data_IF_032470887612
#
_entry.id   IF_032470887612
#
_cell.length_a   1.000
_cell.length_b   1.000
_cell.length_c   1.000
_cell.angle_alpha   90.00
_cell.angle_beta   90.00
_cell.angle_gamma   90.00
#
_symmetry.space_group_name_H-M   'P 1'
#
loop_
_entity.id
_entity.type
_entity.pdbx_description
1 polymer ?
#
# COMPACT_ATOMS: atom_id res chain seq x y z
N UNK A 1 12.62 48.59 51.56
CA UNK A 1 11.26 48.54 51.28
C UNK A 1 11.16 48.64 50.13
N UNK A 2 11.20 47.53 49.22
CA UNK A 2 9.99 47.77 47.74
C UNK A 2 10.27 46.53 47.35
N UNK A 3 9.00 46.30 46.72
CA UNK A 3 8.31 44.57 46.37
C UNK A 3 8.98 44.83 45.00
N UNK A 4 9.39 44.09 44.35
CA UNK A 4 9.06 43.20 42.79
C UNK A 4 8.95 41.94 42.56
N UNK A 5 7.74 42.09 42.49
CA UNK A 5 6.74 40.61 41.96
C UNK A 5 6.69 40.16 40.56
N UNK A 6 8.10 39.62 40.71
CA UNK A 6 7.80 39.00 38.78
C UNK A 6 7.08 38.08 39.25
N UNK A 7 6.19 38.03 38.26
CA UNK A 7 5.13 36.90 37.50
C UNK A 7 6.05 36.39 36.37
N UNK A 8 6.40 35.04 36.66
CA UNK A 8 6.69 34.22 35.75
C UNK A 8 5.45 33.53 35.08
N UNK A 9 5.22 34.03 33.50
CA UNK A 9 4.29 33.54 32.93
C UNK A 9 4.99 31.92 32.50
N UNK A 10 4.78 30.99 32.90
CA UNK A 10 5.10 29.86 32.20
C UNK A 10 4.32 29.51 31.32
N UNK A 11 4.44 30.03 29.68
CA UNK A 11 3.20 29.37 29.02
C UNK A 11 3.91 27.93 28.30
N UNK A 12 3.04 27.15 29.33
CA UNK A 12 3.12 25.85 28.76
C UNK A 12 3.06 25.42 27.21
N UNK A 13 4.20 25.21 27.22
CA UNK A 13 4.33 24.72 25.36
C UNK A 13 3.73 23.40 25.65
N UNK A 14 2.56 23.04 25.33
CA UNK A 14 1.59 21.75 24.84
C UNK A 14 2.55 21.31 24.01
N UNK A 15 3.23 20.42 24.06
CA UNK A 15 3.64 19.21 22.99
C UNK A 15 2.72 18.40 22.74
N UNK A 16 2.39 18.68 21.25
CA UNK A 16 1.64 17.23 20.81
C UNK A 16 1.81 15.75 20.93
N UNK A 17 1.17 15.52 21.92
CA UNK A 17 1.39 13.66 22.25
C UNK A 17 2.13 13.39 21.34
N UNK A 18 2.58 12.29 21.16
CA UNK A 18 3.64 11.77 20.11
C UNK A 18 2.13 11.02 19.61
N UNK A 19 1.88 11.50 18.08
CA UNK A 19 1.15 10.59 17.32
C UNK A 19 1.49 9.43 17.70
N UNK A 20 0.67 7.88 17.68
CA UNK A 20 1.48 6.77 18.26
C UNK A 20 1.39 6.31 16.39
N UNK A 21 2.68 5.29 16.67
CA UNK A 21 2.55 5.35 14.94
C UNK A 21 2.02 3.53 15.09
N UNK A 22 1.08 3.73 14.58
CA UNK A 22 0.59 2.19 14.22
C UNK A 22 1.55 1.42 13.44
N UNK A 23 2.39 0.26 14.27
CA UNK A 23 2.99 -0.79 13.56
C UNK A 23 2.40 -1.37 12.71
N UNK A 24 2.48 -1.45 11.04
CA UNK A 24 2.02 -2.06 10.17
C UNK A 24 1.73 -3.42 10.16
N UNK A 25 2.67 -4.47 10.89
CA UNK A 25 2.71 -5.72 11.37
C UNK A 25 1.16 -5.97 12.52
N UNK A 26 1.29 -4.85 13.18
CA UNK A 26 -0.05 -5.00 14.05
C UNK A 26 -1.40 -4.59 13.41
N UNK A 27 -1.56 -4.41 12.14
CA UNK A 27 -2.82 -3.98 11.60
C UNK A 27 -3.45 -5.18 10.70
N UNK A 28 -4.69 -4.94 10.58
CA UNK A 28 -5.35 -6.35 9.73
C UNK A 28 -4.93 -6.62 8.47
N UNK A 29 -4.77 -7.61 8.08
CA UNK A 29 -5.05 -8.18 6.64
C UNK A 29 -5.91 -6.88 6.02
N UNK A 30 -6.87 -7.03 5.51
CA UNK A 30 -7.23 -5.17 4.87
C UNK A 30 -7.02 -4.12 4.92
N UNK A 31 -6.38 -3.89 6.27
CA UNK A 31 -5.84 -2.07 6.47
C UNK A 31 -4.03 -2.33 6.08
N UNK A 32 -3.40 -3.71 6.20
CA UNK A 32 -2.19 -3.67 5.53
C UNK A 32 -2.14 -3.61 4.23
N UNK A 33 -3.80 -4.23 3.15
CA UNK A 33 -3.76 -4.15 2.04
C UNK A 33 -4.30 -2.45 1.53
N UNK A 34 -4.50 -1.62 2.61
CA UNK A 34 -5.05 -0.43 2.04
C UNK A 34 -3.69 0.16 2.31
N UNK A 35 -3.04 0.07 2.90
CA UNK A 35 -1.48 0.62 3.25
C UNK A 35 -0.82 0.53 1.92
N UNK A 36 -0.49 -0.85 1.17
CA UNK A 36 0.17 -1.27 0.05
C UNK A 36 -0.59 -0.36 -1.11
N UNK A 37 -1.94 -0.85 -1.10
CA UNK A 37 -2.30 -0.11 -2.48
C UNK A 37 -1.89 1.84 -2.40
N UNK A 38 -2.10 2.68 -1.45
CA UNK A 38 -1.74 3.59 -1.17
C UNK A 38 0.04 4.00 -1.64
N UNK A 39 0.81 2.85 -0.87
CA UNK A 39 1.82 3.20 -1.32
C UNK A 39 2.16 2.64 -2.92
N UNK A 40 1.23 1.83 -3.57
CA UNK A 40 1.17 1.58 -5.20
C UNK A 40 0.57 3.01 -6.15
N UNK A 41 -0.14 3.56 -5.46
CA UNK A 41 -1.15 4.70 -5.90
C UNK A 41 0.18 6.27 -6.20
N UNK A 42 1.13 6.32 -4.97
CA UNK A 42 1.98 7.50 -4.96
C UNK A 42 3.10 6.78 -5.62
N UNK A 43 3.23 6.12 -6.07
CA UNK A 43 4.47 5.28 -6.77
C UNK A 43 5.81 4.95 -5.85
N UNK A 44 5.09 4.77 -4.69
CA UNK A 44 6.19 4.29 -3.92
C UNK A 44 6.62 2.85 -3.76
N UNK A 45 7.10 2.26 -5.18
CA UNK A 45 6.79 1.09 -5.71
C UNK A 45 8.04 0.16 -4.93
N UNK A 46 9.38 0.75 -4.51
CA UNK A 46 9.73 -0.06 -3.34
C UNK A 46 9.58 -0.25 -2.11
N UNK A 47 8.59 0.65 -1.36
CA UNK A 47 7.72 0.17 -0.19
C UNK A 47 6.64 -0.77 -0.90
N UNK A 48 5.87 -0.80 -1.30
CA UNK A 48 4.87 -1.43 -1.54
C UNK A 48 5.51 -3.35 -1.77
N UNK A 49 6.42 -3.14 -2.79
CA UNK A 49 7.16 -4.75 -2.59
C UNK A 49 7.68 -5.02 -1.55
N UNK A 50 8.30 -4.39 -0.31
CA UNK A 50 8.94 -4.51 0.65
C UNK A 50 7.71 -5.38 1.28
N UNK A 51 6.65 -4.82 1.28
CA UNK A 51 5.72 -4.55 2.18
C UNK A 51 4.91 -6.07 1.48
N UNK A 52 4.52 -6.48 0.55
CA UNK A 52 3.78 -7.48 -0.10
C UNK A 52 4.85 -8.74 0.10
N UNK A 53 6.36 -8.75 -0.16
CA UNK A 53 7.19 -9.62 0.41
C UNK A 53 7.33 -10.09 1.90
N UNK A 54 6.52 -9.02 2.49
CA UNK A 54 6.78 -9.47 4.00
C UNK A 54 5.77 -9.94 4.83
N UNK A 55 4.61 -10.56 4.25
CA UNK A 55 3.47 -10.18 4.37
C UNK A 55 2.55 -11.58 3.19
N UNK A 56 1.85 -12.29 4.65
CA UNK A 56 1.10 -13.31 3.83
C UNK A 56 -0.38 -12.50 4.03
N UNK A 57 -1.26 -13.29 2.98
CA UNK A 57 -2.67 -12.33 2.53
C UNK A 57 -3.10 -13.86 2.29
N UNK A 58 -4.06 -14.39 3.16
CA UNK A 58 -4.71 -15.66 3.57
C UNK A 58 -6.27 -15.60 3.66
N UNK A 59 -6.55 -14.44 4.03
CA UNK A 59 -8.42 -14.50 4.60
C UNK A 59 -8.89 -14.00 2.81
N UNK A 60 -10.10 -14.66 2.56
CA UNK A 60 -10.98 -14.69 1.63
C UNK A 60 -10.23 -14.29 0.19
N UNK A 61 -10.53 -13.02 -0.21
CA UNK A 61 -10.34 -12.76 -1.48
C UNK A 61 -8.84 -11.71 -1.32
N UNK A 62 -8.45 -11.70 -0.26
CA UNK A 62 -7.03 -10.77 -0.24
C UNK A 62 -5.56 -11.17 -0.76
N UNK A 63 -5.71 -12.84 -0.68
CA UNK A 63 -4.52 -12.92 -1.86
C UNK A 63 -4.38 -12.76 -2.90
N UNK A 64 -5.41 -12.93 -4.00
CA UNK A 64 -5.74 -11.98 -4.94
C UNK A 64 -5.75 -10.72 -5.09
N UNK A 65 -6.24 -9.62 -4.34
CA UNK A 65 -5.74 -8.04 -4.00
C UNK A 65 -4.60 -8.06 -3.78
N UNK A 66 -3.55 -9.10 -3.14
CA UNK A 66 -2.16 -8.79 -2.87
C UNK A 66 -2.02 -9.08 -4.32
N UNK A 67 -2.17 -10.12 -5.25
CA UNK A 67 -1.31 -10.52 -6.25
C UNK A 67 -1.89 -9.57 -7.81
N UNK A 68 -2.83 -8.65 -7.25
CA UNK A 68 -2.89 -7.62 -8.07
C UNK A 68 -1.80 -6.60 -7.82
N UNK A 69 -1.94 -6.52 -6.56
CA UNK A 69 -0.89 -4.98 -6.12
C UNK A 69 0.29 -5.44 -6.67
N UNK A 70 0.89 -6.39 -6.53
CA UNK A 70 2.08 -7.66 -7.05
C UNK A 70 2.20 -7.33 -8.48
N UNK A 71 1.45 -7.19 -9.04
CA UNK A 71 1.15 -7.12 -10.90
C UNK A 71 1.05 -5.58 -11.33
N UNK A 72 0.45 -4.81 -10.54
CA UNK A 72 1.18 -3.55 -10.58
C UNK A 72 2.30 -2.62 -10.20
N UNK A 73 3.23 -3.68 -9.22
CA UNK A 73 4.33 -3.08 -8.59
C UNK A 73 5.41 -3.90 -10.14
N UNK A 74 5.11 -5.17 -11.20
CA UNK A 74 5.41 -5.19 -11.74
C UNK A 74 5.68 -4.47 -12.83
N UNK A 75 4.35 -4.33 -13.30
CA UNK A 75 4.29 -3.19 -14.91
C UNK A 75 4.79 -1.81 -14.37
N UNK A 76 4.88 -1.41 -13.27
CA UNK A 76 5.56 0.17 -12.91
C UNK A 76 6.88 -0.23 -12.77
N UNK A 77 7.14 -1.44 -12.56
CA UNK A 77 9.28 -1.35 -12.65
C UNK A 77 9.26 -2.02 -13.94
N UNK A 78 8.74 -1.87 -15.44
CA UNK A 78 8.31 -2.52 -16.59
C UNK A 78 8.48 -3.91 -16.76
N UNK A 79 8.50 -5.10 -15.52
CA UNK A 79 7.88 -6.23 -16.14
C UNK A 79 6.58 -6.54 -16.51
N UNK A 80 6.63 -5.91 -17.73
CA UNK A 80 5.17 -6.78 -18.71
C UNK A 80 4.65 -7.82 -18.45
N UNK A 81 5.56 -8.76 -18.55
CA UNK A 81 5.43 -10.30 -18.49
C UNK A 81 4.95 -10.81 -17.37
N UNK A 82 5.93 -10.70 -16.54
CA UNK A 82 5.68 -11.09 -15.19
C UNK A 82 4.17 -10.35 -14.59
N UNK A 83 4.00 -9.01 -14.59
CA UNK A 83 2.74 -8.50 -14.41
C UNK A 83 1.41 -9.58 -15.16
N UNK A 84 1.59 -9.28 -16.03
CA UNK A 84 0.91 -9.87 -17.19
C UNK A 84 0.14 -11.54 -16.80
N UNK A 85 1.93 -12.79 -16.61
CA UNK A 85 1.41 -14.24 -16.05
C UNK A 85 0.80 -13.98 -14.70
N UNK A 86 0.83 -13.04 -13.63
CA UNK A 86 0.14 -13.12 -12.59
C UNK A 86 -1.15 -12.61 -12.88
N UNK A 87 -1.36 -11.68 -13.61
CA UNK A 87 -2.68 -11.33 -13.98
C UNK A 87 -3.81 -12.34 -14.54
N UNK A 88 -3.25 -13.10 -15.10
CA UNK A 88 -3.77 -14.33 -15.99
C UNK A 88 -3.77 -15.69 -14.84
N UNK A 89 -2.42 -16.15 -14.21
CA UNK A 89 -3.34 -16.57 -12.81
C UNK A 89 -4.55 -16.38 -12.40
N UNK A 90 -4.25 -15.30 -11.69
CA UNK A 90 -5.63 -14.84 -11.06
C UNK A 90 -7.00 -14.63 -12.16
N UNK A 91 -6.89 -14.54 -12.80
CA UNK A 91 -8.38 -14.95 -13.82
C UNK A 91 -8.89 -16.37 -13.87
N UNK A 92 -7.74 -17.29 -14.22
CA UNK A 92 -7.85 -18.61 -14.02
C UNK A 92 -8.33 -18.92 -13.02
N UNK A 93 -8.43 -18.54 -11.30
CA UNK A 93 -9.68 -18.95 -10.67
C UNK A 93 -10.29 -18.31 -10.28
N UNK A 94 -10.15 -16.81 -10.40
CA UNK A 94 -11.23 -15.76 -10.08
C UNK A 94 -11.85 -14.93 -11.53
N UNK A 95 -12.73 -15.66 -12.49
CA UNK A 95 -13.06 -14.80 -13.81
C UNK A 95 -13.90 -13.45 -13.60
N UNK A 96 -14.19 -13.85 -12.52
CA UNK A 96 -15.01 -12.37 -12.32
C UNK A 96 -14.54 -10.94 -11.97
N UNK A 97 -13.07 -11.22 -11.44
CA UNK A 97 -12.62 -9.93 -11.16
C UNK A 97 -12.36 -9.05 -12.15
N UNK A 98 -13.16 -7.99 -12.37
CA UNK A 98 -13.16 -6.84 -13.11
C UNK A 98 -12.02 -6.55 -13.37
N UNK A 99 -11.75 -5.96 -11.37
CA UNK A 99 -10.69 -5.17 -11.62
C UNK A 99 -9.00 -5.86 -12.64
N UNK A 100 -9.24 -7.20 -12.06
CA UNK A 100 -7.38 -7.77 -13.22
C UNK A 100 -7.72 -8.16 -14.36
N UNK A 101 -9.00 -8.11 -14.88
CA UNK A 101 -9.41 -7.60 -16.68
C UNK A 101 -8.76 -6.41 -16.94
N UNK A 102 -9.04 -5.56 -16.19
CA UNK A 102 -8.86 -3.79 -17.07
C UNK A 102 -6.90 -3.80 -16.15
N UNK A 103 -6.65 -4.22 -15.75
CA UNK A 103 -5.23 -3.88 -15.02
C UNK A 103 -4.43 -5.16 -16.75
N UNK A 104 -4.95 -6.27 -17.00
CA UNK A 104 -4.29 -7.35 -17.98
C UNK A 104 -4.46 -6.41 -18.90
N UNK A 105 -5.89 -5.45 -19.54
CA UNK A 105 -5.82 -4.63 -20.81
C UNK A 105 -4.97 -3.77 -20.91
N UNK A 106 -4.91 -2.85 -19.60
CA UNK A 106 -3.43 -1.81 -19.39
C UNK A 106 -2.15 -2.29 -19.98
N UNK A 107 -1.60 -3.73 -18.96
CA UNK A 107 -0.39 -4.20 -19.48
C UNK A 107 -0.06 -4.87 -20.64
N UNK A 108 -1.38 -5.09 -21.72
CA UNK A 108 -1.45 -6.02 -22.72
C UNK A 108 -0.73 -4.54 -23.68
N UNK A 109 -1.60 -3.28 -23.93
CA UNK A 109 -1.73 -1.92 -24.14
C UNK A 109 -0.18 -1.80 -24.01
N UNK A 110 0.35 -1.43 -22.91
CA UNK A 110 1.61 -0.91 -23.07
C UNK A 110 2.65 -1.80 -23.39
N UNK A 111 2.96 -3.23 -23.43
CA UNK A 111 3.35 -4.09 -24.19
C UNK A 111 3.33 -4.47 -25.83
N UNK A 112 2.23 -3.66 -26.39
CA UNK A 112 1.96 -3.56 -27.80
C UNK A 112 1.12 -4.76 -28.14
N UNK A 113 0.49 -5.25 -27.25
CA UNK A 113 -0.19 -6.57 -28.03
C UNK A 113 -1.80 -6.17 -27.22
N UNK A 114 -2.14 -4.85 -27.21
CA UNK A 114 -3.36 -4.37 -26.93
C UNK A 114 -4.62 -4.80 -27.79
#
# INVERSE_FOLDING_TARGET
>A
MIRALLLGLALGLATPAPAQQVAYGSLTQPRQIAVILDAVERGDIALAERLLAGSRFDQGDLGYQAALLQARVLRARGDLAGAETLLRAILRERPEFRAVRAELAGVLAEAGRG
#
